data_IF_922296262195
#
_entry.id   IF_922296262195
#
_cell.length_a   1.000
_cell.length_b   1.000
_cell.length_c   1.000
_cell.angle_alpha   90.00
_cell.angle_beta   90.00
_cell.angle_gamma   90.00
#
_symmetry.space_group_name_H-M   'P 1'
#
loop_
_entity.id
_entity.type
_entity.pdbx_description
1 polymer ?
#
# COMPACT_ATOMS: atom_id res chain seq x y z
N UNK A 1 -79.48 3.81 40.87
CA UNK A 1 -79.23 2.31 41.50
C UNK A 1 -77.85 2.24 41.09
N UNK A 2 -76.59 2.13 42.16
CA UNK A 2 -75.16 1.97 41.94
C UNK A 2 -75.27 0.42 41.42
N UNK A 3 -74.49 -0.36 40.71
CA UNK A 3 -74.48 -1.31 40.09
C UNK A 3 -73.31 -1.73 40.78
N UNK A 4 -73.35 -2.73 42.09
CA UNK A 4 -72.04 -3.26 42.83
C UNK A 4 -71.50 -4.09 41.84
N UNK A 5 -70.65 -3.88 41.01
CA UNK A 5 -69.71 -4.81 40.90
C UNK A 5 -69.10 -5.81 41.52
N UNK A 6 -68.89 -6.98 40.96
CA UNK A 6 -68.55 -8.58 41.94
C UNK A 6 -67.00 -8.43 41.66
N UNK A 7 -66.32 -8.97 42.43
CA UNK A 7 -64.40 -8.63 42.67
C UNK A 7 -64.01 -9.22 41.68
N UNK A 8 -64.23 -10.32 40.94
CA UNK A 8 -63.96 -10.61 40.14
C UNK A 8 -63.62 -9.80 38.80
N UNK A 9 -64.97 -9.02 38.13
CA UNK A 9 -65.90 -7.82 37.23
C UNK A 9 -64.51 -6.78 37.71
N UNK A 10 -63.89 -6.21 39.01
CA UNK A 10 -63.30 -5.78 39.33
C UNK A 10 -61.67 -5.91 38.82
N UNK A 11 -61.36 -6.82 39.31
CA UNK A 11 -59.90 -7.54 39.01
C UNK A 11 -59.68 -7.56 37.14
N UNK A 12 -60.87 -8.00 36.76
CA UNK A 12 -60.58 -8.18 35.08
C UNK A 12 -60.49 -6.38 34.74
N UNK A 13 -61.04 -5.48 35.14
CA UNK A 13 -60.65 -4.37 34.46
C UNK A 13 -59.78 -3.79 35.19
N UNK A 14 -59.10 -4.24 36.36
CA UNK A 14 -57.42 -3.52 36.79
C UNK A 14 -56.47 -4.11 36.16
N UNK A 15 -56.46 -5.79 35.34
CA UNK A 15 -55.44 -6.19 34.50
C UNK A 15 -56.18 -6.04 33.50
N UNK A 16 -57.04 -5.35 32.66
CA UNK A 16 -57.35 -4.22 31.25
C UNK A 16 -56.45 -3.32 31.41
N UNK A 17 -56.65 -2.56 32.59
CA UNK A 17 -56.27 -1.22 32.79
C UNK A 17 -54.93 -1.06 33.01
N UNK A 18 -54.23 -2.17 33.48
CA UNK A 18 -52.56 -2.51 33.51
C UNK A 18 -52.10 -2.88 31.85
N UNK A 19 -53.16 -3.85 31.18
CA UNK A 19 -52.30 -4.21 29.72
C UNK A 19 -52.38 -2.99 28.66
N UNK A 20 -53.24 -2.11 28.99
CA UNK A 20 -53.57 -0.88 28.08
C UNK A 20 -52.48 0.24 28.68
N UNK A 21 -51.78 0.47 29.80
CA UNK A 21 -50.75 1.13 30.06
C UNK A 21 -49.37 0.50 29.77
N UNK A 22 -49.00 -1.00 29.58
CA UNK A 22 -48.16 -1.64 29.30
C UNK A 22 -47.70 -1.16 27.70
N UNK A 23 -49.49 -1.06 26.99
CA UNK A 23 -49.21 -0.55 25.13
C UNK A 23 -48.44 0.42 24.62
N UNK A 24 -48.39 1.82 25.85
CA UNK A 24 -48.50 3.06 25.77
C UNK A 24 -46.95 3.13 26.47
N UNK A 25 -46.04 2.41 26.20
CA UNK A 25 -44.21 2.53 27.12
C UNK A 25 -43.66 2.26 25.45
N UNK A 26 -44.41 1.46 24.30
CA UNK A 26 -43.45 1.20 23.16
C UNK A 26 -43.13 2.17 21.75
N UNK A 27 -43.70 3.42 22.42
CA UNK A 27 -43.27 4.63 21.16
C UNK A 27 -41.93 5.16 21.13
N UNK A 28 -41.22 5.18 21.69
CA UNK A 28 -39.47 5.87 21.68
C UNK A 28 -38.83 4.91 21.60
N UNK A 29 -38.89 4.21 20.27
CA UNK A 29 -37.23 3.66 19.79
C UNK A 29 -37.06 4.28 18.06
N UNK A 30 -37.50 5.29 17.83
CA UNK A 30 -36.96 6.16 16.67
C UNK A 30 -35.40 6.42 17.58
N UNK A 31 -34.85 5.98 17.84
CA UNK A 31 -33.54 6.63 18.02
C UNK A 31 -33.55 7.69 16.49
N UNK A 32 -33.50 8.49 16.60
CA UNK A 32 -32.67 9.33 15.68
C UNK A 32 -31.11 8.92 15.54
N UNK A 33 -31.23 7.93 14.46
CA UNK A 33 -29.67 7.77 14.77
C UNK A 33 -29.15 9.16 13.33
N UNK A 34 -28.54 9.69 14.22
CA UNK A 34 -27.51 10.90 13.91
C UNK A 34 -26.73 9.83 12.77
N UNK A 35 -27.08 9.73 11.34
CA UNK A 35 -26.22 9.22 10.47
C UNK A 35 -24.87 10.30 10.77
N UNK A 36 -23.71 9.68 11.01
CA UNK A 36 -22.73 10.54 10.95
C UNK A 36 -22.38 10.62 9.78
N UNK A 37 -22.86 12.07 9.01
CA UNK A 37 -22.48 12.48 7.94
C UNK A 37 -21.10 12.02 7.49
N UNK A 38 -20.59 11.30 5.75
CA UNK A 38 -19.89 10.60 5.99
C UNK A 38 -19.14 11.66 6.08
N UNK A 39 -17.29 12.23 6.64
CA UNK A 39 -16.40 13.06 5.99
C UNK A 39 -16.79 13.32 4.92
N UNK A 40 -16.78 15.00 4.77
CA UNK A 40 -16.63 15.54 3.52
C UNK A 40 -15.00 15.08 2.68
N UNK A 41 -14.97 13.95 1.91
CA UNK A 41 -13.89 14.32 1.41
C UNK A 41 -13.22 15.30 0.69
N UNK A 42 -12.49 16.26 0.97
CA UNK A 42 -12.42 17.15 0.06
C UNK A 42 -10.76 17.28 -0.77
N UNK A 43 -11.17 17.36 -2.08
CA UNK A 43 -9.77 17.56 -2.85
C UNK A 43 -8.51 18.40 -2.48
N UNK A 44 -7.46 18.00 -2.60
CA UNK A 44 -6.50 19.05 -2.26
C UNK A 44 -5.91 19.94 -2.76
N UNK A 45 -6.69 21.13 -1.98
CA UNK A 45 -6.19 22.36 -2.75
C UNK A 45 -4.59 22.68 -2.68
N UNK A 46 -4.21 22.60 -3.75
CA UNK A 46 -2.61 23.09 -3.86
C UNK A 46 -2.31 24.60 -3.10
N UNK A 47 -1.32 24.71 -2.11
CA UNK A 47 -1.01 26.06 -1.56
C UNK A 47 -0.66 27.26 -2.60
N UNK A 48 -1.15 28.43 -2.35
CA UNK A 48 -0.78 29.23 -3.48
C UNK A 48 0.75 29.67 -3.44
N UNK A 49 1.20 29.74 -5.10
CA UNK A 49 2.34 29.99 -5.25
C UNK A 49 3.70 28.66 -4.94
N UNK A 50 2.85 27.37 -4.29
CA UNK A 50 3.59 25.90 -4.68
C UNK A 50 4.04 26.12 -5.83
N UNK A 51 5.14 25.20 -5.84
CA UNK A 51 5.36 24.26 -6.98
C UNK A 51 5.61 22.71 -7.19
N UNK A 52 5.37 21.88 -8.30
CA UNK A 52 5.37 21.22 -8.56
C UNK A 52 5.93 20.40 -9.70
N UNK A 53 6.79 19.64 -9.45
CA UNK A 53 7.56 18.34 -10.46
C UNK A 53 7.25 17.12 -10.38
N UNK A 54 7.20 16.44 -11.39
CA UNK A 54 7.53 14.97 -11.59
C UNK A 54 7.74 14.23 -10.69
N UNK A 55 7.64 13.26 -10.70
CA UNK A 55 8.32 12.02 -9.75
C UNK A 55 9.65 11.67 -10.30
N UNK A 56 10.02 11.71 -11.40
CA UNK A 56 11.14 11.36 -12.07
C UNK A 56 12.39 12.72 -12.09
N UNK A 57 11.87 13.71 -12.06
CA UNK A 57 12.58 14.78 -11.70
C UNK A 57 13.11 15.67 -10.67
N UNK A 58 12.55 14.62 -9.57
CA UNK A 58 12.78 14.95 -8.04
C UNK A 58 13.92 13.76 -8.03
N UNK A 59 13.39 12.03 -8.71
CA UNK A 59 14.78 11.58 -8.36
C UNK A 59 16.10 11.56 -9.04
N UNK A 60 16.13 12.78 -10.44
CA UNK A 60 17.39 13.30 -11.02
C UNK A 60 18.01 14.15 -10.00
N UNK A 61 17.18 14.64 -8.40
CA UNK A 61 18.16 15.42 -7.44
C UNK A 61 19.24 14.62 -6.79
N UNK A 62 19.21 13.27 -7.16
CA UNK A 62 19.62 12.72 -6.27
C UNK A 62 20.68 11.15 -7.34
N UNK A 63 21.94 11.47 -7.03
CA UNK A 63 23.08 10.72 -7.93
C UNK A 63 22.65 9.32 -7.19
N UNK A 64 22.11 8.38 -7.55
CA UNK A 64 21.89 6.89 -7.20
C UNK A 64 23.22 6.16 -6.65
N UNK A 65 24.34 6.56 -7.26
CA UNK A 65 25.23 5.59 -7.25
C UNK A 65 26.04 6.53 -5.64
N UNK A 66 25.60 7.88 -5.09
CA UNK A 66 26.04 8.71 -3.56
C UNK A 66 25.82 7.61 -2.64
N UNK A 67 26.33 7.79 -1.61
CA UNK A 67 26.56 7.24 -0.26
C UNK A 67 25.90 8.84 0.85
N UNK A 68 25.76 9.67 0.23
CA UNK A 68 25.37 10.77 0.98
C UNK A 68 23.97 11.08 0.36
N UNK A 69 22.86 12.10 1.05
CA UNK A 69 21.96 12.07 1.14
C UNK A 69 21.84 13.69 0.70
N UNK A 70 20.50 14.04 -0.06
CA UNK A 70 20.41 15.22 -1.04
C UNK A 70 19.07 15.56 0.02
N UNK A 71 18.94 16.67 0.40
CA UNK A 71 17.95 17.25 0.96
C UNK A 71 17.14 18.02 -0.26
N UNK A 72 16.00 18.25 -0.69
CA UNK A 72 14.96 18.65 -0.90
C UNK A 72 14.79 20.34 -0.36
N UNK A 73 15.19 21.52 -1.22
CA UNK A 73 15.33 22.73 -0.63
C UNK A 73 14.07 23.84 -1.44
N UNK A 74 14.22 23.23 -3.09
CA UNK A 74 13.30 24.54 -3.50
C UNK A 74 12.19 24.20 -4.09
N UNK A 75 11.65 23.04 -4.23
CA UNK A 75 10.24 22.65 -4.42
C UNK A 75 9.71 22.33 -3.50
N UNK A 76 8.22 22.50 -3.54
CA UNK A 76 7.43 21.99 -2.65
C UNK A 76 6.58 20.38 -2.84
N UNK A 77 6.59 20.33 -3.85
CA UNK A 77 5.16 18.87 -4.14
C UNK A 77 5.58 17.91 -5.05
N UNK A 78 5.40 16.98 -4.92
CA UNK A 78 4.98 15.74 -6.17
C UNK A 78 3.96 15.15 -6.13
N UNK A 79 3.04 15.06 -7.03
CA UNK A 79 2.07 14.03 -7.14
C UNK A 79 1.82 12.10 -7.71
N UNK A 80 1.57 12.06 -6.76
CA UNK A 80 1.06 10.10 -7.46
C UNK A 80 -0.12 9.83 -7.00
N UNK A 81 0.00 8.62 -7.91
CA UNK A 81 -1.22 7.25 -7.14
C UNK A 81 -0.45 6.25 -6.68
N UNK A 82 -0.93 6.14 -5.65
CA UNK A 82 -0.52 5.21 -4.55
C UNK A 82 -0.85 3.73 -5.21
N UNK A 83 0.32 3.26 -5.53
CA UNK A 83 0.25 1.53 -5.99
C UNK A 83 1.02 0.39 -5.06
N UNK A 84 1.12 0.56 -4.31
CA UNK A 84 1.78 -0.16 -3.06
C UNK A 84 0.32 -0.52 -2.24
N UNK A 85 0.37 -1.79 -1.63
CA UNK A 85 -0.73 -2.11 -1.09
C UNK A 85 0.57 -3.07 0.49
N UNK A 86 0.15 -2.34 1.76
CA UNK A 86 1.16 -3.39 2.84
C UNK A 86 0.01 -4.29 3.47
N UNK A 87 -1.02 -4.52 3.09
CA UNK A 87 -2.17 -5.41 4.06
C UNK A 87 -1.59 -6.68 4.39
N UNK A 88 -0.67 -6.87 3.91
CA UNK A 88 0.09 -8.50 4.04
C UNK A 88 1.67 -8.09 4.02
N UNK A 89 1.80 -7.20 4.30
CA UNK A 89 3.17 -7.09 5.00
C UNK A 89 4.64 -7.29 4.07
N UNK A 90 4.38 -7.95 2.76
CA UNK A 90 5.23 -7.63 1.82
C UNK A 90 6.19 -6.16 1.28
N UNK A 91 4.56 -5.43 0.88
CA UNK A 91 5.66 -3.89 1.44
C UNK A 91 5.45 -3.47 2.60
N UNK A 92 6.01 -2.73 3.03
CA UNK A 92 6.22 -2.51 5.03
C UNK A 92 7.00 -1.37 4.65
N UNK A 93 5.93 -0.27 5.78
CA UNK A 93 6.68 0.77 6.03
C UNK A 93 6.95 1.86 5.25
N UNK A 94 6.75 1.67 3.83
CA UNK A 94 6.22 2.69 2.90
C UNK A 94 5.32 2.71 2.03
N UNK A 95 5.10 3.86 0.98
CA UNK A 95 4.33 3.93 -0.10
C UNK A 95 4.98 3.90 -1.37
N UNK A 96 4.67 3.15 -1.84
CA UNK A 96 5.00 3.40 -3.90
C UNK A 96 3.73 4.17 -4.33
N UNK A 97 4.01 5.33 -4.92
CA UNK A 97 3.55 6.24 -5.27
C UNK A 97 4.32 6.30 -7.21
N UNK A 98 3.37 6.82 -7.79
CA UNK A 98 3.57 6.15 -9.37
C UNK A 98 2.97 7.41 -10.20
N UNK A 99 3.75 8.73 -10.85
CA UNK A 99 3.11 9.15 -11.98
C UNK A 99 3.29 9.03 -13.33
N UNK A 100 3.13 9.74 -14.49
CA UNK A 100 3.83 9.28 -15.89
C UNK A 100 5.18 9.10 -15.98
N UNK A 101 5.51 9.57 -14.87
CA UNK A 101 7.03 9.98 -15.52
C UNK A 101 8.23 8.83 -14.57
N UNK A 102 6.96 8.43 -13.75
CA UNK A 102 8.39 7.94 -12.65
C UNK A 102 7.76 7.19 -11.77
N UNK A 103 8.03 6.93 -10.19
CA UNK A 103 7.53 6.18 -9.28
C UNK A 103 8.53 6.22 -8.13
N UNK A 104 8.13 6.38 -6.71
CA UNK A 104 9.42 6.86 -5.58
C UNK A 104 8.60 6.09 -4.64
N UNK A 105 9.71 5.44 -3.23
CA UNK A 105 9.25 4.95 -2.41
C UNK A 105 9.11 5.99 -1.08
N UNK A 106 8.04 6.07 -1.02
CA UNK A 106 8.01 7.04 0.32
C UNK A 106 7.95 6.30 1.99
N UNK A 107 8.76 6.59 2.83
CA UNK A 107 9.39 5.48 4.05
C UNK A 107 8.31 6.41 4.70
N UNK A 108 7.41 5.50 5.78
CA UNK A 108 6.22 6.78 6.42
C UNK A 108 6.53 5.25 7.94
N UNK A 109 6.50 5.67 9.10
CA UNK A 109 6.50 4.77 10.26
C UNK A 109 5.20 4.76 10.52
N UNK A 110 4.18 3.42 9.99
CA UNK A 110 3.37 3.02 10.08
C UNK A 110 3.33 2.00 8.81
N UNK A 111 2.59 0.90 9.55
CA UNK A 111 2.19 -0.61 9.23
C UNK A 111 1.34 -0.88 8.48
N UNK A 112 0.39 -0.05 8.46
CA UNK A 112 -1.40 -0.40 8.06
C UNK A 112 -1.76 0.96 7.18
N UNK A 113 -0.42 1.35 6.30
CA UNK A 113 -0.52 2.08 5.23
C UNK A 113 -1.97 2.12 4.45
N UNK A 114 -2.39 0.65 4.26
CA UNK A 114 -3.63 0.58 3.12
C UNK A 114 -4.58 0.87 4.09
N UNK A 115 -4.47 0.96 5.49
CA UNK A 115 -6.16 1.33 6.06
C UNK A 115 -6.26 2.85 5.06
N UNK A 116 -4.78 3.81 4.76
CA UNK A 116 -5.42 5.26 4.98
C UNK A 116 -5.23 5.68 3.30
N UNK A 117 -4.33 5.26 3.17
CA UNK A 117 -3.60 5.14 1.14
C UNK A 117 -4.29 3.91 0.69
N UNK A 118 -5.04 3.93 -0.16
CA UNK A 118 -5.54 2.65 -1.02
C UNK A 118 -4.83 2.75 -2.26
N UNK A 119 -4.86 1.64 -2.92
CA UNK A 119 -3.93 1.57 -4.48
C UNK A 119 -5.44 2.38 -5.35
N UNK A 120 -4.92 3.39 -6.21
CA UNK A 120 -5.76 4.19 -6.59
C UNK A 120 -5.86 4.95 -6.30
N UNK A 121 -5.71 5.63 -4.47
CA UNK A 121 -5.61 6.92 -4.05
C UNK A 121 -4.89 7.94 -4.48
N UNK A 122 -5.18 9.48 -5.00
CA UNK A 122 -4.47 10.12 -5.73
C UNK A 122 -3.78 10.79 -4.09
N UNK A 123 -2.61 10.97 -4.29
CA UNK A 123 -1.57 11.97 -2.95
C UNK A 123 -0.71 12.89 -3.30
N UNK A 124 -0.75 14.14 -2.87
CA UNK A 124 0.66 14.93 -3.07
C UNK A 124 1.05 14.97 -1.60
N UNK A 125 2.75 14.88 -2.29
CA UNK A 125 3.33 14.61 -1.34
C UNK A 125 4.48 15.77 -1.22
N UNK A 126 4.27 16.62 0.05
CA UNK A 126 5.71 17.61 0.26
C UNK A 126 6.48 17.10 0.60
N UNK A 127 7.99 17.54 -0.60
CA UNK A 127 9.09 17.31 -0.44
C UNK A 127 10.17 18.10 -0.18
N UNK A 128 9.70 19.69 0.59
CA UNK A 128 10.65 20.25 1.15
C UNK A 128 11.35 19.71 2.51
N UNK A 129 12.37 19.57 3.21
CA UNK A 129 13.34 19.07 4.11
C UNK A 129 13.37 17.60 3.86
N UNK A 130 12.69 17.05 3.49
CA UNK A 130 12.68 15.55 3.43
C UNK A 130 13.75 15.51 2.51
N UNK A 131 14.73 14.40 2.67
CA UNK A 131 15.97 13.71 1.83
C UNK A 131 15.76 12.85 0.82
N UNK A 132 16.65 12.64 -0.26
CA UNK A 132 16.92 11.35 -1.33
C UNK A 132 18.20 11.01 -0.73
N UNK A 133 17.67 9.49 -0.84
CA UNK A 133 19.06 8.78 -0.87
C UNK A 133 18.87 6.93 -1.35
N UNK A 134 19.62 6.78 -1.38
CA UNK A 134 20.16 4.98 -2.21
C UNK A 134 20.46 4.00 -1.37
N UNK A 135 19.99 3.92 -0.25
CA UNK A 135 21.46 3.12 1.00
C UNK A 135 20.72 2.74 1.66
N UNK A 136 20.37 1.30 2.03
CA UNK A 136 20.22 0.85 3.33
C UNK A 136 21.10 0.22 4.31
N UNK A 137 20.97 0.11 5.70
CA UNK A 137 22.24 -0.45 6.65
C UNK A 137 21.06 -1.43 7.34
N UNK A 138 21.70 -2.45 6.71
CA UNK A 138 21.04 -3.87 7.51
C UNK A 138 21.21 -3.64 9.00
N UNK A 139 20.37 -5.21 9.51
CA UNK A 139 20.63 -5.48 11.03
C UNK A 139 22.09 -5.54 11.47
N UNK A 140 22.53 -6.13 10.52
CA UNK A 140 23.94 -6.60 10.36
C UNK A 140 25.12 -5.43 10.62
N UNK A 141 24.77 -4.12 10.16
CA UNK A 141 25.60 -2.85 10.28
C UNK A 141 25.77 -2.96 8.49
N UNK A 142 25.74 -3.62 7.92
CA UNK A 142 26.14 -3.77 6.41
C UNK A 142 25.72 -2.51 5.39
N UNK A 143 26.27 -1.77 4.57
CA UNK A 143 25.28 -1.06 3.77
C UNK A 143 25.13 -1.91 2.12
N UNK A 144 24.08 -1.69 1.86
CA UNK A 144 23.64 -1.95 0.98
C UNK A 144 23.04 -1.00 -0.07
N UNK A 145 22.80 -1.40 -1.13
CA UNK A 145 22.02 -0.11 -2.40
C UNK A 145 20.97 -0.50 -3.05
N UNK A 146 19.87 0.60 -2.45
CA UNK A 146 18.49 0.45 -3.20
C UNK A 146 17.87 1.84 -4.04
N UNK A 147 16.81 1.00 -4.43
CA UNK A 147 16.15 2.39 -5.50
C UNK A 147 16.17 3.46 -4.37
N UNK A 148 16.22 4.69 -4.80
CA UNK A 148 16.11 6.37 -4.11
C UNK A 148 14.91 6.01 -3.76
N UNK A 149 14.85 6.34 -2.30
CA UNK A 149 13.65 6.44 -1.22
C UNK A 149 13.27 7.98 -1.30
N UNK A 150 11.89 8.33 -0.72
CA UNK A 150 12.11 9.70 -0.08
C UNK A 150 11.89 9.59 1.65
N UNK A 151 12.05 10.24 2.14
CA UNK A 151 11.55 10.35 3.94
C UNK A 151 12.50 11.34 4.83
N UNK A 152 12.57 11.15 5.71
CA UNK A 152 13.22 11.89 6.68
C UNK A 152 14.56 11.51 7.05
N UNK A 153 15.81 12.61 7.11
CA UNK A 153 17.36 12.06 7.79
C UNK A 153 17.31 11.01 8.69
N UNK A 154 18.19 10.21 8.67
CA UNK A 154 18.26 9.26 10.18
C UNK A 154 19.49 8.73 9.63
N UNK A 155 20.43 9.58 10.40
CA UNK A 155 21.64 9.54 10.38
C UNK A 155 22.25 9.33 8.93
N UNK A 156 23.17 8.27 8.13
CA UNK A 156 23.42 8.55 7.09
C UNK A 156 22.15 8.28 5.80
N UNK A 157 21.25 7.56 6.01
CA UNK A 157 20.19 7.06 5.37
C UNK A 157 18.88 7.41 5.22
N UNK A 158 17.96 7.25 4.30
CA UNK A 158 16.35 7.75 4.26
C UNK A 158 15.65 6.76 5.06
N UNK A 159 15.22 7.59 6.75
CA UNK A 159 14.77 7.29 8.07
C UNK A 159 13.10 7.79 7.50
N UNK A 160 12.10 7.68 8.23
CA UNK A 160 10.86 7.24 8.04
C UNK A 160 10.30 8.54 9.00
N UNK A 161 9.42 9.18 7.57
CA UNK A 161 8.73 9.93 8.25
C UNK A 161 7.22 9.84 9.41
N UNK A 162 7.45 9.99 10.29
CA UNK A 162 6.58 9.75 11.49
C UNK A 162 5.11 9.97 11.33
N UNK A 163 4.71 8.88 11.95
CA UNK A 163 3.03 8.47 11.40
C UNK A 163 2.31 10.17 12.27
N UNK A 164 2.69 10.49 13.23
CA UNK A 164 2.25 11.69 14.03
C UNK A 164 2.03 13.01 13.02
N UNK A 165 3.23 12.68 12.13
CA UNK A 165 3.37 13.96 11.50
C UNK A 165 3.18 14.10 10.07
N UNK A 166 2.67 13.02 9.56
CA UNK A 166 2.69 12.19 8.05
C UNK A 166 1.57 13.72 7.41
N UNK A 167 0.50 14.12 8.32
CA UNK A 167 0.34 14.56 7.68
C UNK A 167 -0.02 15.99 7.48
N UNK A 168 1.71 16.39 7.55
CA UNK A 168 2.23 17.68 6.99
C UNK A 168 3.07 17.30 6.06
N UNK A 169 2.77 16.27 5.01
CA UNK A 169 3.47 15.89 4.57
C UNK A 169 2.98 15.03 3.13
N UNK A 170 2.05 14.88 3.42
CA UNK A 170 1.29 13.79 3.05
C UNK A 170 -0.25 13.86 2.83
N UNK A 171 -0.90 14.22 1.59
CA UNK A 171 -2.38 14.88 1.16
C UNK A 171 -2.78 14.22 0.72
N UNK A 172 -4.14 13.56 0.94
CA UNK A 172 -4.89 12.81 -0.07
C UNK A 172 -5.77 13.96 -0.88
N UNK A 173 -5.82 13.69 -2.35
CA UNK A 173 -6.64 14.20 -2.94
C UNK A 173 -7.62 13.04 -4.07
N UNK A 174 -9.14 13.42 -3.76
CA UNK A 174 -9.95 12.87 -3.89
C UNK A 174 -10.52 11.31 -2.83
N UNK A 175 -11.34 10.80 -3.53
CA UNK A 175 -11.58 9.21 -3.10
C UNK A 175 -10.96 8.47 -3.94
N UNK A 176 -10.42 7.13 -3.40
CA UNK A 176 -9.47 6.22 -3.57
C UNK A 176 -10.46 5.38 -4.77
N UNK A 177 -10.24 5.04 -6.05
CA UNK A 177 -10.53 4.52 -7.12
C UNK A 177 -9.33 3.67 -8.05
N UNK A 178 -9.78 2.33 -7.84
CA UNK A 178 -8.76 1.06 -8.30
C UNK A 178 -8.96 1.34 -9.82
N UNK A 179 -10.23 1.88 -11.05
CA UNK A 179 -9.72 2.64 -11.74
C UNK A 179 -8.25 3.29 -12.17
N UNK A 180 -8.09 4.11 -11.21
CA UNK A 180 -6.98 5.03 -11.05
C UNK A 180 -5.70 4.81 -11.13
N UNK A 181 -5.60 3.23 -10.65
CA UNK A 181 -4.15 2.68 -10.55
C UNK A 181 -3.68 2.66 -11.93
N UNK A 182 -2.30 2.98 -12.04
CA UNK A 182 -1.77 2.77 -13.72
C UNK A 182 -1.63 1.54 -13.66
N UNK A 183 -1.85 1.27 -15.23
CA UNK A 183 -1.47 0.22 -15.61
C UNK A 183 -0.14 -0.16 -16.14
N UNK A 184 -0.25 -1.73 -15.34
CA UNK A 184 1.32 -2.06 -15.33
C UNK A 184 2.25 -2.05 -16.48
N UNK A 185 3.53 -1.27 -16.34
CA UNK A 185 3.66 -1.74 -17.83
C UNK A 185 4.56 -3.52 -18.26
N UNK A 186 3.94 -3.79 -19.39
CA UNK A 186 3.91 -5.33 -19.58
C UNK A 186 5.39 -5.36 -20.46
N UNK A 187 6.24 -6.65 -19.98
CA UNK A 187 7.67 -7.12 -20.22
C UNK A 187 7.24 -8.72 -20.97
N UNK A 188 8.03 -8.71 -21.14
CA UNK A 188 7.76 -10.63 -21.71
C UNK A 188 9.43 -11.15 -21.41
N UNK A 189 10.48 -10.10 -21.15
CA UNK A 189 11.85 -10.98 -21.10
C UNK A 189 12.47 -9.60 -20.16
N UNK A 190 13.32 -9.96 -18.70
CA UNK A 190 14.30 -9.29 -17.96
C UNK A 190 15.14 -8.32 -18.77
N UNK A 191 15.89 -8.62 -20.01
CA UNK A 191 16.83 -7.57 -20.57
C UNK A 191 15.85 -6.83 -21.72
N UNK A 192 14.62 -6.38 -21.07
CA UNK A 192 13.56 -5.38 -21.83
C UNK A 192 13.85 -4.25 -20.11
N UNK A 193 14.63 -4.80 -19.01
CA UNK A 193 14.32 -3.61 -18.26
C UNK A 193 15.40 -3.31 -17.69
N UNK A 194 15.41 -1.72 -17.48
CA UNK A 194 15.98 -0.85 -17.40
C UNK A 194 15.67 -0.13 -15.95
N UNK A 195 16.88 -0.25 -14.94
CA UNK A 195 16.43 0.07 -13.56
C UNK A 195 16.39 1.37 -12.99
N UNK A 196 16.88 2.44 -14.32
CA UNK A 196 16.40 3.80 -14.15
C UNK A 196 15.68 4.19 -14.38
N UNK A 197 14.88 4.01 -15.21
CA UNK A 197 13.22 4.25 -15.44
C UNK A 197 11.86 3.79 -14.99
N UNK A 198 12.68 2.16 -14.81
CA UNK A 198 11.00 1.17 -13.68
C UNK A 198 11.44 0.99 -12.41
N UNK A 199 12.35 1.06 -12.05
CA UNK A 199 12.29 1.20 -10.61
C UNK A 199 11.54 1.86 -9.63
N UNK A 200 10.67 1.31 -8.67
CA UNK A 200 9.32 2.00 -8.06
C UNK A 200 8.09 1.68 -8.90
N UNK A 201 7.98 2.03 -10.15
CA UNK A 201 6.89 0.96 -10.95
C UNK A 201 6.28 -0.50 -10.89
N UNK A 202 5.00 0.09 -10.90
CA UNK A 202 4.09 -1.02 -11.42
C UNK A 202 4.35 -1.85 -12.70
N UNK A 203 4.67 -2.72 -13.16
CA UNK A 203 5.22 -4.15 -13.78
C UNK A 203 4.66 -4.96 -13.99
N UNK A 204 3.94 -5.68 -15.17
CA UNK A 204 3.84 -6.92 -15.23
C UNK A 204 4.79 -7.39 -16.35
N UNK A 205 5.50 -8.69 -15.54
CA UNK A 205 6.21 -9.64 -16.62
C UNK A 205 5.91 -10.79 -16.93
N UNK A 206 5.37 -11.37 -18.34
CA UNK A 206 4.59 -12.68 -18.67
C UNK A 206 5.37 -13.38 -18.46
N UNK A 207 5.31 -14.79 -18.38
CA UNK A 207 5.74 -15.98 -19.11
C UNK A 207 7.12 -16.36 -18.52
N UNK A 208 6.65 -16.21 -17.24
CA UNK A 208 7.99 -16.40 -15.92
C UNK A 208 7.65 -17.98 -15.65
N UNK A 209 9.09 -18.43 -15.14
CA UNK A 209 8.27 -19.48 -13.91
C UNK A 209 9.41 -19.16 -12.73
N UNK A 210 8.68 -20.03 -11.61
CA UNK A 210 9.58 -20.32 -10.20
C UNK A 210 11.14 -21.04 -10.71
N UNK A 211 12.53 -20.26 -10.71
CA UNK A 211 13.25 -21.63 -10.33
C UNK A 211 13.23 -22.82 -9.84
N UNK A 212 13.10 -23.56 -11.21
CA UNK A 212 12.95 -25.17 -10.65
C UNK A 212 13.76 -25.67 -9.53
N UNK A 213 14.86 -25.53 -8.55
CA UNK A 213 15.13 -25.49 -7.73
C UNK A 213 14.50 -25.38 -6.44
N UNK A 214 13.33 -24.59 -6.40
CA UNK A 214 12.16 -23.89 -5.30
C UNK A 214 10.77 -24.39 -5.62
N UNK A 215 11.11 -24.95 -6.95
CA UNK A 215 9.38 -25.36 -6.99
C UNK A 215 8.61 -26.26 -5.75
N UNK A 216 7.35 -25.95 -5.62
CA UNK A 216 6.79 -26.62 -4.36
C UNK A 216 7.22 -25.80 -2.73
N UNK A 217 8.24 -24.78 -2.78
CA UNK A 217 8.70 -24.09 -1.77
C UNK A 217 7.97 -23.25 -1.28
N UNK A 218 7.50 -22.69 0.16
CA UNK A 218 6.98 -21.37 0.47
C UNK A 218 7.70 -20.31 -0.17
N UNK A 219 6.80 -19.45 0.28
CA UNK A 219 7.31 -17.93 -0.81
C UNK A 219 8.42 -17.63 0.30
N UNK A 220 8.52 -17.70 1.91
CA UNK A 220 9.81 -16.78 2.42
C UNK A 220 9.35 -18.18 4.04
N UNK A 221 10.36 -18.65 4.23
CA UNK A 221 10.08 -19.68 5.68
C UNK A 221 10.88 -18.91 6.85
N UNK A 222 11.62 -18.09 6.60
CA UNK A 222 11.64 -17.09 7.46
C UNK A 222 13.03 -17.54 8.24
N UNK A 223 13.46 -18.36 7.98
CA UNK A 223 15.26 -19.22 7.91
C UNK A 223 15.68 -18.62 7.08
N UNK A 224 16.93 -18.46 6.89
CA UNK A 224 18.40 -18.57 5.70
C UNK A 224 18.04 -19.74 4.33
N UNK A 225 16.46 -19.77 4.21
CA UNK A 225 16.58 -20.49 2.99
C UNK A 225 16.87 -19.33 2.01
N UNK A 226 16.42 -20.59 0.73
CA UNK A 226 17.65 -20.17 -0.68
C UNK A 226 16.39 -18.30 -0.96
N UNK A 227 17.31 -17.27 -1.35
CA UNK A 227 16.16 -16.70 -2.06
C UNK A 227 15.29 -16.96 -3.50
N UNK A 228 14.31 -16.76 -3.27
CA UNK A 228 13.15 -17.33 -4.51
C UNK A 228 13.58 -16.30 -5.27
N UNK A 229 13.71 -17.30 -6.58
CA UNK A 229 14.15 -16.39 -7.91
C UNK A 229 13.04 -16.77 -8.81
N UNK A 230 12.61 -15.39 -9.84
CA UNK A 230 11.82 -15.73 -11.05
C UNK A 230 12.70 -15.97 -12.15
N UNK A 231 12.94 -16.70 -13.25
CA UNK A 231 13.35 -17.01 -14.34
C UNK A 231 12.69 -16.95 -15.40
N UNK A 232 13.11 -15.97 -16.33
CA UNK A 232 12.35 -15.32 -17.78
C UNK A 232 12.57 -16.86 -18.67
N UNK A 233 12.08 -16.22 -19.91
CA UNK A 233 12.24 -17.42 -21.40
C UNK A 233 13.46 -17.10 -21.81
N UNK A 234 14.63 -16.35 -21.20
CA UNK A 234 16.16 -16.35 -21.37
C UNK A 234 16.86 -16.86 -20.74
N UNK A 235 15.99 -17.49 -19.64
CA UNK A 235 17.47 -18.07 -18.64
C UNK A 235 17.80 -17.11 -17.86
N UNK A 236 17.19 -15.69 -17.84
CA UNK A 236 18.02 -14.89 -16.43
C UNK A 236 17.02 -15.54 -15.23
N UNK A 237 17.61 -14.90 -13.72
CA UNK A 237 16.90 -14.69 -12.89
C UNK A 237 17.52 -14.12 -12.20
N UNK A 238 16.23 -13.38 -11.17
CA UNK A 238 16.13 -12.16 -10.55
C UNK A 238 15.22 -12.41 -9.41
N UNK A 239 15.49 -12.12 -7.72
CA UNK A 239 14.76 -12.30 -6.68
C UNK A 239 13.38 -12.06 -6.83
N UNK A 240 12.52 -13.11 -6.50
CA UNK A 240 10.92 -13.10 -5.86
C UNK A 240 10.90 -12.29 -4.39
N UNK A 241 11.18 -11.05 -4.55
CA UNK A 241 10.97 -10.41 -2.33
C UNK A 241 10.53 -10.76 -2.20
N UNK A 242 9.65 -11.80 -0.67
CA UNK A 242 8.86 -11.79 0.19
C UNK A 242 10.20 -11.84 1.97
N UNK A 243 9.27 -10.67 2.33
CA UNK A 243 9.45 -10.39 3.73
C UNK A 243 8.75 -11.77 4.59
N UNK A 244 9.37 -12.17 5.84
CA UNK A 244 8.87 -13.03 5.86
C UNK A 244 7.94 -13.20 6.95
N UNK A 245 7.54 -11.88 7.38
CA UNK A 245 6.52 -11.07 7.94
C UNK A 245 5.25 -11.39 6.88
N UNK A 246 5.62 -11.34 5.82
CA UNK A 246 4.29 -11.24 4.76
C UNK A 246 3.07 -12.39 5.10
N UNK A 247 1.79 -12.31 5.01
CA UNK A 247 0.50 -12.60 5.33
C UNK A 247 0.60 -14.00 4.55
N UNK A 248 1.31 -14.30 3.40
CA UNK A 248 1.77 -15.23 2.64
C UNK A 248 2.90 -15.85 2.05
N UNK A 249 3.69 -15.63 3.38
CA UNK A 249 5.10 -15.86 3.10
C UNK A 249 5.18 -17.53 3.30
N UNK A 250 4.22 -18.25 4.21
CA UNK A 250 4.00 -19.86 4.44
C UNK A 250 3.35 -20.32 3.36
N UNK A 251 2.75 -19.75 2.49
CA UNK A 251 2.30 -20.35 1.46
C UNK A 251 3.11 -20.70 0.24
N UNK A 252 2.61 -21.78 -0.59
CA UNK A 252 3.27 -22.09 -1.52
C UNK A 252 3.38 -22.28 -2.47
N UNK A 253 4.41 -21.13 -3.56
CA UNK A 253 4.86 -21.12 -4.69
C UNK A 253 4.23 -21.77 -5.71
N UNK A 254 3.13 -21.14 -6.56
CA UNK A 254 2.87 -21.85 -8.01
C UNK A 254 4.37 -22.54 -8.85
N UNK A 255 3.33 -23.35 -9.40
CA UNK A 255 4.57 -23.90 -10.53
C UNK A 255 3.96 -24.00 -11.49
N UNK A 256 4.60 -23.87 -12.75
CA UNK A 256 4.68 -23.41 -14.41
C UNK A 256 4.70 -22.30 -14.50
N UNK A 257 4.87 -21.83 -15.81
CA UNK A 257 4.49 -20.62 -16.62
C UNK A 257 3.50 -19.69 -15.38
N UNK A 258 3.68 -18.34 -15.08
CA UNK A 258 3.02 -17.09 -14.67
C UNK A 258 3.37 -16.05 -14.59
N UNK A 259 2.27 -15.03 -15.02
CA UNK A 259 2.81 -13.60 -15.09
C UNK A 259 2.00 -12.75 -13.60
N UNK A 260 3.75 -12.12 -13.21
CA UNK A 260 3.60 -11.63 -12.14
C UNK A 260 3.66 -9.79 -12.30
N UNK A 261 2.79 -9.76 -11.38
CA UNK A 261 2.53 -8.42 -11.31
C UNK A 261 3.20 -7.99 -10.15
N UNK A 262 4.06 -6.41 -10.40
CA UNK A 262 4.97 -6.34 -9.15
C UNK A 262 5.16 -5.09 -9.03
N UNK A 263 5.77 -4.35 -8.27
CA UNK A 263 6.57 -3.43 -7.53
C UNK A 263 7.99 -4.00 -8.14
N UNK A 264 8.54 -3.03 -9.05
CA UNK A 264 10.15 -3.04 -9.42
C UNK A 264 11.18 -2.31 -8.49
N UNK A 265 11.75 -3.38 -7.81
CA UNK A 265 13.12 -2.57 -7.00
C UNK A 265 14.03 -2.95 -7.48
N UNK A 266 15.82 -2.72 -6.79
CA UNK A 266 16.46 -3.09 -6.73
C UNK A 266 17.51 -3.41 -5.58
N UNK A 267 18.48 -3.98 -5.52
CA UNK A 267 19.51 -4.45 -4.24
C UNK A 267 20.49 -4.83 -4.89
N UNK A 268 21.41 -4.61 -3.91
CA UNK A 268 22.61 -3.96 -4.13
C UNK A 268 23.13 -4.20 -6.26
N UNK A 269 22.08 -3.63 -6.75
CA UNK A 269 22.36 -2.88 -8.23
C UNK A 269 21.56 -4.82 -8.76
N UNK A 270 21.10 -6.09 -8.63
CA UNK A 270 20.16 -6.62 -9.32
C UNK A 270 18.76 -5.98 -8.88
N UNK A 271 18.22 -6.76 -9.65
CA UNK A 271 16.61 -6.79 -9.77
C UNK A 271 16.08 -7.01 -8.68
N UNK A 272 15.25 -6.60 -8.31
CA UNK A 272 14.24 -7.43 -7.44
C UNK A 272 12.47 -7.01 -7.24
N UNK A 273 11.85 -8.36 -7.49
CA UNK A 273 10.66 -8.40 -7.54
C UNK A 273 9.89 -8.91 -6.39
N UNK A 274 8.80 -7.25 -5.97
CA UNK A 274 8.48 -7.38 -5.02
C UNK A 274 6.59 -7.70 -5.15
N UNK A 275 5.95 -8.57 -5.10
CA UNK A 275 4.44 -8.56 -5.19
C UNK A 275 4.31 -8.23 -3.50
N UNK A 276 2.85 -7.57 -3.87
CA UNK A 276 2.04 -6.61 -2.91
C UNK A 276 0.72 -8.27 -1.65
N UNK A 277 0.63 -9.23 -3.07
CA UNK A 277 -0.50 -10.06 -2.42
C UNK A 277 -0.10 -11.12 -3.65
N UNK A 278 -0.37 -12.67 -2.89
CA UNK A 278 -0.21 -14.16 -3.83
C UNK A 278 -1.54 -13.41 -5.53
N UNK A 279 -2.22 -12.73 -5.30
CA UNK A 279 -2.91 -12.42 -6.20
C UNK A 279 -2.15 -11.65 -7.42
N UNK A 280 -0.87 -11.26 -7.04
CA UNK A 280 -0.21 -10.51 -8.45
C UNK A 280 0.35 -11.56 -9.17
N UNK A 281 0.23 -12.96 -8.70
CA UNK A 281 0.82 -13.60 -9.56
C UNK A 281 -0.52 -14.46 -10.13
N UNK A 282 -0.72 -14.63 -11.62
CA UNK A 282 -1.91 -15.47 -12.27
C UNK A 282 -0.95 -16.40 -13.10
N UNK A 283 -1.78 -17.63 -13.46
CA UNK A 283 -1.18 -18.58 -14.96
C UNK A 283 -1.05 -17.77 -16.02
N UNK A 284 0.39 -18.31 -16.63
CA UNK A 284 0.06 -17.57 -17.80
C UNK A 284 -0.60 -18.15 -18.81
N UNK A 285 -1.14 -17.81 -19.45
CA UNK A 285 -2.32 -18.53 -20.51
C UNK A 285 -1.49 -17.98 -22.11
N UNK A 286 -1.73 -18.46 -22.73
CA UNK A 286 -1.36 -18.16 -24.03
C UNK A 286 -2.67 -17.28 -24.54
N UNK A 287 -2.29 -15.97 -25.07
CA UNK A 287 -3.08 -14.87 -26.02
C UNK A 287 -3.77 -16.40 -27.55
N UNK A 288 -5.18 -16.23 -27.11
CA UNK A 288 -5.80 -17.12 -28.30
C UNK A 288 -6.13 -16.02 -28.99
#
# INVERSE_FOLDING_TARGET
MKRKLNMKTKIIYIISALLLISAVIFTESCTKKDFDVPPLYTDFEMPAGATIISIDSLKRLHNAASTSLDTVKNFNYIHGTVISNDSCGNVYKYLSIQDTSGAIFLKIENDALYKMYRPGQKVYVKCKDLVLGSRYISSSGNPHTIPTQLGYQSGTVVGTILDLIKSKYIFKDSLPNVNLIPQPLVFTAFNQLDAATLCGKLITIKNVHIDPETYGSLYNAGNAAPVRKLVDSTGIDYSLYTSPYACFALDTMPTGNIDVTCILSTYDGEFQFVIRTTKDIVPHTNAK
#
